data_IF_910355579028
#
_entry.id   IF_910355579028
#
_cell.length_a   1.000
_cell.length_b   1.000
_cell.length_c   1.000
_cell.angle_alpha   90.00
_cell.angle_beta   90.00
_cell.angle_gamma   90.00
#
_symmetry.space_group_name_H-M   'P 1'
#
loop_
_entity.id
_entity.type
_entity.pdbx_description
1 polymer ?
#
# COMPACT_ATOMS: atom_id res chain seq x y z
N UNK A 1 6.96 20.88 8.92
CA UNK A 1 6.53 20.45 7.57
C UNK A 1 6.09 21.85 6.49
N UNK A 2 6.66 21.54 5.54
CA UNK A 2 5.89 23.01 4.84
C UNK A 2 4.84 22.36 3.70
N UNK A 3 3.53 23.32 2.95
CA UNK A 3 2.90 22.50 2.57
C UNK A 3 3.23 21.77 1.25
N UNK A 4 4.64 21.99 1.00
CA UNK A 4 5.17 21.19 -0.25
C UNK A 4 5.28 19.60 0.46
N UNK A 5 6.10 19.88 1.40
CA UNK A 5 6.06 18.43 2.20
C UNK A 5 4.98 17.68 2.57
N UNK A 6 4.12 18.51 3.05
CA UNK A 6 2.63 17.97 3.12
C UNK A 6 2.44 17.22 1.82
N UNK A 7 2.33 18.05 0.85
CA UNK A 7 1.31 17.95 -0.15
C UNK A 7 2.09 16.61 -0.99
N UNK A 8 3.74 16.54 -0.49
CA UNK A 8 4.33 15.04 -1.22
C UNK A 8 4.45 14.39 -0.62
N UNK A 9 4.26 14.03 0.53
CA UNK A 9 4.04 13.05 1.34
C UNK A 9 2.58 12.38 1.21
N UNK A 10 1.36 13.20 0.83
CA UNK A 10 0.03 12.86 1.01
C UNK A 10 0.43 11.54 -0.93
N UNK A 11 0.93 12.59 -1.67
CA UNK A 11 0.98 11.69 -3.25
C UNK A 11 2.06 10.93 -2.79
N UNK A 12 2.72 10.63 -1.96
CA UNK A 12 3.44 9.25 -1.83
C UNK A 12 2.26 8.12 -1.03
N UNK A 13 1.96 8.41 -0.05
CA UNK A 13 0.51 7.95 0.79
C UNK A 13 -0.36 7.43 -0.34
N UNK A 14 -0.74 7.89 -1.46
CA UNK A 14 -2.00 7.83 -2.24
C UNK A 14 -1.44 6.84 -3.45
N UNK A 15 -0.08 7.16 -3.84
CA UNK A 15 0.53 6.00 -4.80
C UNK A 15 0.49 4.63 -4.01
N UNK A 16 0.76 4.32 -2.69
CA UNK A 16 0.74 3.55 -1.78
C UNK A 16 -0.68 2.36 -1.33
N UNK A 17 -1.21 3.62 -1.65
CA UNK A 17 -2.81 3.11 -1.30
C UNK A 17 -3.78 2.49 -2.73
N UNK A 18 -3.37 3.06 -3.63
CA UNK A 18 -3.62 2.36 -5.24
C UNK A 18 -2.77 1.06 -5.46
N UNK A 19 -1.55 1.39 -5.02
CA UNK A 19 -1.32 -0.32 -5.12
C UNK A 19 -1.65 -1.30 -4.19
N UNK A 20 -1.91 -1.02 -2.94
CA UNK A 20 -2.98 -1.99 -2.13
C UNK A 20 -3.80 -2.43 -3.13
N UNK A 21 -4.65 -1.10 -3.12
CA UNK A 21 -6.37 -1.73 -3.98
C UNK A 21 -6.13 -2.54 -5.06
N UNK A 22 -4.96 -2.27 -6.16
CA UNK A 22 -4.79 -3.11 -7.09
C UNK A 22 -4.33 -4.37 -7.09
N UNK A 23 -3.37 -4.76 -5.68
CA UNK A 23 -3.32 -6.07 -5.34
C UNK A 23 -4.67 -6.28 -4.92
N UNK A 24 -5.18 -5.95 -3.88
CA UNK A 24 -6.63 -6.71 -2.90
C UNK A 24 -7.39 -6.86 -4.15
N UNK A 25 -7.63 -6.64 -5.53
CA UNK A 25 -8.42 -6.75 -6.81
C UNK A 25 -8.52 -7.74 -7.92
N UNK A 26 -6.82 -8.36 -7.49
CA UNK A 26 -6.23 -9.41 -8.40
C UNK A 26 -7.16 -10.91 -7.44
N UNK A 27 -7.39 -10.52 -5.86
CA UNK A 27 -7.89 -11.90 -4.93
C UNK A 27 -9.41 -12.04 -5.50
N UNK A 28 -9.54 -13.26 -6.22
CA UNK A 28 -11.21 -13.48 -6.93
C UNK A 28 -11.54 -14.73 -6.15
N UNK A 29 -12.48 -14.97 -5.73
CA UNK A 29 -13.14 -16.16 -5.59
C UNK A 29 -12.70 -16.84 -6.60
N UNK A 30 -13.15 -18.35 -6.35
CA UNK A 30 -12.73 -18.92 -7.73
C UNK A 30 -11.26 -19.21 -8.20
N UNK A 31 -10.20 -18.92 -8.00
CA UNK A 31 -9.24 -18.89 -8.38
C UNK A 31 -8.12 -20.43 -7.35
N UNK A 32 -7.58 -20.97 -8.38
CA UNK A 32 -6.56 -21.69 -7.62
C UNK A 32 -5.93 -21.51 -6.55
N UNK A 33 -5.80 -22.26 -4.83
CA UNK A 33 -5.21 -21.55 -4.08
C UNK A 33 -4.11 -21.55 -4.58
N UNK A 34 -2.82 -22.08 -5.32
CA UNK A 34 -1.75 -20.84 -5.38
C UNK A 34 -1.44 -19.59 -5.82
N UNK A 35 -2.62 -19.57 -6.94
CA UNK A 35 -2.91 -18.04 -7.39
C UNK A 35 -3.00 -17.31 -6.35
N UNK A 36 -3.86 -17.91 -5.81
CA UNK A 36 -4.42 -16.76 -4.27
C UNK A 36 -3.41 -16.44 -3.34
N UNK A 37 -2.13 -17.47 -2.97
CA UNK A 37 -1.16 -17.28 -2.56
C UNK A 37 -0.47 -16.24 -2.64
N UNK A 38 -0.47 -16.21 -4.20
CA UNK A 38 0.79 -15.63 -4.67
C UNK A 38 0.31 -13.92 -4.74
N UNK A 39 -1.02 -13.67 -5.01
CA UNK A 39 -1.95 -12.50 -4.79
C UNK A 39 -2.03 -11.88 -3.38
N UNK A 40 -2.19 -13.00 -2.77
CA UNK A 40 -2.29 -12.76 -1.05
C UNK A 40 -0.50 -12.42 -0.59
N UNK A 41 0.74 -13.07 -1.10
CA UNK A 41 1.64 -12.27 -1.02
C UNK A 41 2.22 -11.10 -0.96
N UNK A 42 1.56 -10.80 -2.70
CA UNK A 42 1.72 -9.60 -3.45
C UNK A 42 0.96 -8.24 -2.71
N UNK A 43 -0.18 -8.44 -2.12
CA UNK A 43 -0.96 -7.67 -1.35
C UNK A 43 0.04 -7.57 0.48
N UNK A 44 0.44 -8.60 0.51
CA UNK A 44 0.75 -8.39 1.86
C UNK A 44 2.25 -7.51 2.01
N UNK A 45 3.06 -7.68 0.98
CA UNK A 45 4.36 -6.55 0.68
C UNK A 45 3.72 -5.18 0.21
N UNK A 46 2.50 -5.33 -0.66
CA UNK A 46 2.06 -3.48 -0.77
C UNK A 46 1.57 -3.03 0.32
N UNK A 47 0.85 -3.89 1.50
CA UNK A 47 0.54 -3.40 3.10
C UNK A 47 1.62 -3.08 3.82
N UNK A 48 3.12 -4.21 3.68
CA UNK A 48 3.90 -3.71 4.39
C UNK A 48 4.73 -2.49 3.74
N UNK A 49 5.00 -2.24 2.32
CA UNK A 49 5.45 -1.22 1.89
C UNK A 49 4.74 0.39 2.60
N UNK A 50 3.18 0.23 2.41
CA UNK A 50 2.23 1.37 3.01
C UNK A 50 2.78 1.68 4.45
N UNK A 51 2.96 0.60 5.34
CA UNK A 51 3.32 0.86 6.45
C UNK A 51 4.44 1.55 7.03
N UNK A 52 5.80 1.28 6.25
CA UNK A 52 6.87 1.52 6.30
C UNK A 52 7.14 3.17 6.01
N UNK A 53 6.50 3.75 4.53
CA UNK A 53 5.71 5.51 4.54
C UNK A 53 5.23 5.65 5.30
N UNK A 54 4.43 5.11 5.98
CA UNK A 54 3.26 5.86 7.16
C UNK A 54 4.16 6.19 8.35
N UNK A 55 5.34 5.14 8.57
CA UNK A 55 6.06 5.04 9.41
C UNK A 55 7.18 5.95 9.73
N UNK A 56 7.32 6.56 8.46
CA UNK A 56 8.60 7.48 8.12
C UNK A 56 8.14 8.75 7.97
N UNK A 57 6.74 9.24 8.01
CA UNK A 57 6.07 10.40 8.29
C UNK A 57 6.87 10.82 9.33
N UNK A 58 6.76 12.25 9.63
CA UNK A 58 7.15 12.80 10.97
C UNK A 58 5.97 13.16 12.09
N UNK A 59 6.01 12.12 13.05
CA UNK A 59 4.80 12.14 13.81
C UNK A 59 5.11 13.48 14.82
N UNK A 60 4.43 14.79 14.53
CA UNK A 60 4.44 16.37 15.17
C UNK A 60 2.87 15.71 15.82
N UNK A 61 2.81 14.99 17.24
CA UNK A 61 1.52 15.50 17.92
C UNK A 61 1.39 16.98 18.62
#
# INVERSE_FOLDING_TARGET
>A
MTRFETSRVNETIGIHIGMVQQAARKLRMGDEIQLIEADLAELEKCISALKEVLASVPHYA
#
